data_IF_706496890211
#
_entry.id   IF_706496890211
#
_cell.length_a   1.000
_cell.length_b   1.000
_cell.length_c   1.000
_cell.angle_alpha   90.00
_cell.angle_beta   90.00
_cell.angle_gamma   90.00
#
_symmetry.space_group_name_H-M   'P 1'
#
loop_
_entity.id
_entity.type
_entity.pdbx_description
1 polymer ?
#
# COMPACT_ATOMS: atom_id res chain seq x y z
N UNK A 1 -7.65 -17.16 -16.42
CA UNK A 1 -8.31 -17.90 -15.34
C UNK A 1 -8.29 -16.07 -14.99
N UNK A 2 -9.78 -16.23 -14.19
CA UNK A 2 -10.21 -15.09 -13.12
C UNK A 2 -9.83 -15.05 -11.76
N UNK A 3 -8.87 -14.08 -11.23
CA UNK A 3 -8.66 -13.71 -9.71
C UNK A 3 -10.02 -13.94 -9.02
N UNK A 4 -9.78 -14.37 -7.79
CA UNK A 4 -11.52 -14.75 -6.51
C UNK A 4 -10.80 -13.23 -5.35
N UNK A 5 -11.57 -12.51 -5.03
CA UNK A 5 -11.60 -11.75 -4.17
C UNK A 5 -12.59 -12.08 -3.04
N UNK A 6 -13.50 -12.77 -3.13
CA UNK A 6 -14.32 -12.64 -2.12
C UNK A 6 -13.70 -13.26 -0.66
N UNK A 7 -12.88 -13.44 -0.33
CA UNK A 7 -12.11 -13.56 1.00
C UNK A 7 -10.68 -12.55 0.77
N UNK A 8 -11.23 -11.48 -0.14
CA UNK A 8 -9.58 -10.37 0.05
C UNK A 8 -9.99 -9.94 1.20
N UNK A 9 -8.79 -9.43 2.35
CA UNK A 9 -8.25 -8.90 3.50
C UNK A 9 -8.21 -7.11 2.84
N UNK A 10 -8.20 -6.09 3.91
CA UNK A 10 -7.64 -4.86 3.91
C UNK A 10 -5.93 -4.66 4.02
N UNK A 11 -5.92 -4.14 2.98
CA UNK A 11 -4.70 -3.89 2.76
C UNK A 11 -4.10 -2.54 2.60
N UNK A 12 -3.39 -2.22 3.25
CA UNK A 12 -2.69 -0.67 3.84
C UNK A 12 -1.33 -0.55 2.66
N UNK A 13 -1.59 0.12 1.98
CA UNK A 13 -0.48 0.71 0.96
C UNK A 13 0.33 1.72 0.95
N UNK A 14 1.98 1.51 1.25
CA UNK A 14 2.67 2.90 1.81
C UNK A 14 4.35 2.44 1.08
N UNK A 15 4.61 3.71 1.02
CA UNK A 15 6.39 3.34 0.44
C UNK A 15 6.92 4.06 1.37
N UNK A 16 8.43 4.70 1.36
CA UNK A 16 9.28 5.79 1.82
C UNK A 16 8.55 7.16 1.89
N UNK A 17 8.08 7.59 1.54
CA UNK A 17 7.29 8.78 1.65
C UNK A 17 6.65 8.95 0.47
N UNK A 18 5.36 10.60 1.02
CA UNK A 18 4.61 10.76 0.00
C UNK A 18 5.11 11.60 -1.10
N UNK A 19 6.45 11.62 -1.29
CA UNK A 19 7.31 11.71 -2.97
C UNK A 19 6.85 10.32 -3.68
N UNK A 20 6.97 9.26 -3.00
CA UNK A 20 7.47 7.88 -3.98
C UNK A 20 5.87 7.41 -4.65
N UNK A 21 5.93 7.56 -5.82
CA UNK A 21 5.39 7.12 -6.88
C UNK A 21 4.98 5.88 -6.84
N UNK A 22 5.42 4.74 -6.52
CA UNK A 22 5.34 3.80 -6.33
C UNK A 22 4.08 2.84 -5.82
N UNK A 23 3.57 3.58 -4.80
CA UNK A 23 2.62 3.09 -3.97
C UNK A 23 1.69 3.36 -4.97
N UNK A 24 1.07 4.45 -5.47
CA UNK A 24 0.04 4.87 -6.21
C UNK A 24 0.00 4.36 -7.59
N UNK A 25 0.96 3.97 -8.03
CA UNK A 25 0.89 2.88 -9.44
C UNK A 25 0.68 1.25 -8.73
N UNK A 26 1.13 1.26 -7.98
CA UNK A 26 0.46 -0.42 -7.13
C UNK A 26 -1.05 -0.33 -7.49
N UNK A 27 -1.31 0.89 -6.75
CA UNK A 27 -2.42 0.89 -6.75
C UNK A 27 -3.69 0.89 -8.04
N UNK A 28 -2.83 2.10 -8.66
CA UNK A 28 -4.20 2.20 -9.97
C UNK A 28 -3.21 2.00 -11.38
N UNK A 29 -2.30 2.50 -11.50
CA UNK A 29 -1.77 2.92 -12.98
C UNK A 29 -0.55 1.70 -13.48
N UNK A 30 -0.33 0.87 -12.64
CA UNK A 30 0.75 -0.38 -13.31
C UNK A 30 -0.43 -1.35 -13.51
N UNK A 31 0.55 -2.36 -14.88
CA UNK A 31 -0.22 -3.22 -15.24
C UNK A 31 -0.88 -4.02 -14.99
N UNK A 32 -0.60 -4.83 -13.70
CA UNK A 32 -0.98 -5.29 -12.16
C UNK A 32 -1.08 -4.38 -11.55
N UNK A 33 -2.28 -3.37 -11.66
CA UNK A 33 -2.55 -2.56 -10.32
C UNK A 33 -3.76 -3.45 -9.62
N UNK A 34 -4.07 -3.26 -8.47
CA UNK A 34 -5.00 -4.07 -7.36
C UNK A 34 -5.92 -3.60 -7.73
N UNK A 35 -6.61 -2.16 -8.78
CA UNK A 35 -7.52 -1.97 -9.00
C UNK A 35 -7.77 -2.60 -10.42
N UNK A 36 -6.77 -3.02 -11.33
CA UNK A 36 -7.28 -3.51 -12.45
C UNK A 36 -7.37 -5.34 -12.34
N UNK A 37 -6.41 -5.43 -11.65
CA UNK A 37 -6.89 -6.93 -11.26
C UNK A 37 -8.27 -7.60 -10.50
N UNK A 38 -8.99 -6.23 -10.01
CA UNK A 38 -10.76 -6.60 -9.22
C UNK A 38 -10.04 -6.73 -7.94
N UNK A 39 -9.22 -5.84 -7.05
CA UNK A 39 -9.21 -6.33 -5.96
C UNK A 39 -9.91 -4.85 -5.58
N UNK A 40 -10.99 -5.23 -4.38
CA UNK A 40 -12.18 -4.22 -3.80
C UNK A 40 -11.83 -3.24 -3.30
N UNK A 41 -12.09 -1.93 -3.64
CA UNK A 41 -11.58 -0.60 -3.63
C UNK A 41 -11.41 -0.22 -2.48
N UNK A 42 -12.93 -0.88 -1.39
CA UNK A 42 -13.19 -0.36 -0.18
C UNK A 42 -11.67 -1.09 1.15
N UNK A 43 -11.36 -2.51 0.38
CA UNK A 43 -10.30 -2.66 0.58
C UNK A 43 -9.11 -2.32 0.71
N UNK A 44 -9.11 -1.35 -0.16
CA UNK A 44 -7.32 -0.83 -0.04
C UNK A 44 -7.48 0.58 0.35
N UNK A 45 -6.26 0.65 1.76
CA UNK A 45 -5.63 2.06 2.06
C UNK A 45 -4.72 2.65 1.56
N UNK A 46 -4.49 3.82 1.73
CA UNK A 46 -3.42 4.48 1.41
C UNK A 46 -2.63 5.06 2.25
N UNK A 47 -1.50 4.82 2.87
CA UNK A 47 -0.86 5.63 4.18
C UNK A 47 0.36 6.32 2.80
N UNK A 48 -0.32 7.64 2.71
CA UNK A 48 0.77 8.57 1.45
C UNK A 48 1.97 9.47 2.06
N UNK A 49 1.35 9.17 3.65
CA UNK A 49 3.22 9.98 4.36
C UNK A 49 4.31 8.69 4.20
N UNK A 50 3.94 7.63 3.99
CA UNK A 50 5.08 6.16 4.16
C UNK A 50 5.72 6.17 5.20
N UNK A 51 6.97 6.01 5.23
CA UNK A 51 7.93 5.27 6.62
C UNK A 51 8.50 7.00 6.88
N UNK A 52 8.56 7.93 5.94
CA UNK A 52 9.39 9.31 6.30
C UNK A 52 8.24 9.60 7.68
N UNK A 53 6.84 10.21 7.27
CA UNK A 53 6.03 10.24 8.19
C UNK A 53 5.94 9.13 9.28
N UNK A 54 5.94 8.35 9.24
CA UNK A 54 5.74 7.25 9.88
C UNK A 54 6.78 7.39 11.64
N UNK A 55 7.75 7.50 11.05
CA UNK A 55 8.84 7.72 12.06
C UNK A 55 9.43 8.95 12.54
N UNK A 56 8.68 10.10 11.65
CA UNK A 56 8.51 11.16 11.66
C UNK A 56 7.74 11.89 13.29
N UNK A 57 6.45 10.56 13.43
CA UNK A 57 5.84 10.85 13.90
C UNK A 57 6.13 9.68 15.45
N UNK A 58 7.34 9.26 15.27
CA UNK A 58 7.52 8.57 16.32
C UNK A 58 7.12 7.41 16.64
N UNK A 59 6.53 6.59 15.48
CA UNK A 59 5.52 5.33 15.52
C UNK A 59 6.27 4.23 15.79
N UNK A 60 6.23 3.23 16.11
CA UNK A 60 6.76 1.89 16.58
C UNK A 60 7.22 1.40 14.87
N UNK A 61 8.47 1.28 14.92
CA UNK A 61 9.29 0.24 13.93
C UNK A 61 9.75 -0.58 14.76
N UNK A 62 9.85 -2.10 14.00
CA UNK A 62 10.54 -3.05 13.94
C UNK A 62 11.53 -3.55 13.12
N UNK A 63 12.48 -2.98 13.77
CA UNK A 63 13.96 -3.74 12.40
C UNK A 63 14.75 -4.33 13.87
N UNK A 64 15.74 -5.29 13.31
CA UNK A 64 16.97 -4.80 14.18
C UNK A 64 17.75 -4.16 13.56
N UNK A 65 17.82 -2.70 14.81
CA UNK A 65 18.84 -1.86 15.25
C UNK A 65 20.24 -2.69 15.24
N UNK A 66 21.35 -1.73 14.26
CA UNK A 66 22.31 -2.53 13.83
C UNK A 66 22.78 -3.03 15.33
#
# INVERSE_FOLDING_TARGET
GTLDFSKAKTVVVYCNGAWCLQSTQLIKDAKYSLLKLGYPKDKIKYYRGGMQSWVTFGLTTIGKGK
#
